data_IF_952522457849
#
_entry.id   IF_952522457849
#
_cell.length_a   1.000
_cell.length_b   1.000
_cell.length_c   1.000
_cell.angle_alpha   90.00
_cell.angle_beta   90.00
_cell.angle_gamma   90.00
#
_symmetry.space_group_name_H-M   'P 1'
#
loop_
_entity.id
_entity.type
_entity.pdbx_description
1 polymer ?
#
# COMPACT_ATOMS: atom_id res chain seq x y z
N UNK A 1 1.14 -30.73 -23.61
CA UNK A 1 2.13 -30.25 -23.09
C UNK A 1 2.10 -29.30 -22.33
N UNK A 2 2.78 -28.97 -20.81
CA UNK A 2 2.11 -28.45 -19.74
C UNK A 2 2.30 -26.71 -19.78
N UNK A 3 1.41 -26.66 -18.92
CA UNK A 3 0.72 -25.35 -18.86
C UNK A 3 1.85 -24.72 -17.91
N UNK A 4 2.92 -23.78 -18.84
CA UNK A 4 4.06 -22.61 -17.93
C UNK A 4 3.26 -22.75 -16.51
N UNK A 5 4.01 -23.35 -15.67
CA UNK A 5 3.30 -22.53 -13.86
C UNK A 5 3.69 -21.48 -13.96
N UNK A 6 2.54 -20.72 -13.44
CA UNK A 6 2.76 -19.41 -13.24
C UNK A 6 3.30 -18.70 -12.04
N UNK A 7 4.58 -18.56 -12.29
CA UNK A 7 5.54 -18.05 -11.61
C UNK A 7 4.55 -17.30 -10.75
N UNK A 8 4.47 -17.97 -9.27
CA UNK A 8 3.51 -17.51 -8.05
C UNK A 8 4.42 -16.02 -7.79
N UNK A 9 4.13 -14.97 -8.64
CA UNK A 9 4.90 -13.55 -7.81
C UNK A 9 4.48 -12.89 -6.40
N UNK A 10 5.38 -13.25 -5.42
CA UNK A 10 5.14 -12.58 -4.55
C UNK A 10 5.02 -11.17 -4.59
N UNK A 11 3.97 -10.65 -4.36
CA UNK A 11 3.21 -9.09 -4.46
C UNK A 11 2.96 -9.34 -3.19
N UNK A 12 3.50 -8.16 -2.88
CA UNK A 12 3.60 -7.49 -1.70
C UNK A 12 2.99 -6.16 -1.43
N UNK A 13 2.02 -5.78 -0.48
CA UNK A 13 1.56 -4.02 -0.51
C UNK A 13 1.90 -3.63 0.67
N UNK A 14 2.81 -2.58 0.74
CA UNK A 14 3.02 -1.77 1.55
C UNK A 14 2.26 -0.32 1.30
N UNK A 15 1.70 0.25 2.87
CA UNK A 15 0.96 0.99 3.18
C UNK A 15 1.75 2.00 3.92
N UNK A 16 2.23 3.43 3.50
CA UNK A 16 2.57 4.04 4.27
C UNK A 16 1.88 5.67 4.87
N UNK A 17 2.18 6.23 5.88
CA UNK A 17 1.39 7.90 6.03
C UNK A 17 2.25 8.38 4.88
N UNK A 18 2.02 9.58 4.08
CA UNK A 18 2.59 10.50 3.48
C UNK A 18 3.13 11.45 4.73
N UNK A 19 4.75 12.25 4.12
CA UNK A 19 4.57 13.31 4.86
C UNK A 19 4.27 14.76 4.43
N UNK A 20 3.37 14.55 3.20
CA UNK A 20 2.83 15.38 2.09
C UNK A 20 1.16 15.38 2.45
N UNK A 21 0.76 16.62 2.30
CA UNK A 21 -0.62 16.93 2.41
C UNK A 21 -1.83 16.02 1.30
N UNK A 22 -2.61 15.76 1.91
CA UNK A 22 -3.63 14.90 1.12
C UNK A 22 -4.18 15.65 -0.49
N UNK A 23 -4.03 16.98 -0.02
CA UNK A 23 -4.33 17.87 -1.19
C UNK A 23 -4.23 17.54 -2.84
N UNK A 24 -3.06 17.17 -3.03
CA UNK A 24 -2.23 16.39 -4.02
C UNK A 24 -2.53 14.87 -3.97
N UNK A 25 -3.20 14.07 -3.07
CA UNK A 25 -3.18 12.49 -3.79
C UNK A 25 -4.17 11.91 -4.11
N UNK A 26 -4.16 11.33 -4.91
CA UNK A 26 -5.70 10.71 -5.59
C UNK A 26 -6.46 10.32 -4.59
N UNK A 27 -7.85 10.22 -4.77
CA UNK A 27 -8.46 10.12 -3.94
C UNK A 27 -8.91 8.45 -4.21
N UNK A 28 -8.54 7.64 -2.51
CA UNK A 28 -8.97 6.57 -2.71
C UNK A 28 -10.44 6.30 -2.05
N UNK A 29 -11.67 5.44 -2.99
CA UNK A 29 -12.60 5.11 -3.51
C UNK A 29 -12.90 4.35 -2.02
N UNK A 30 -13.79 4.67 -0.97
CA UNK A 30 -14.18 3.66 0.24
C UNK A 30 -14.88 2.35 -0.44
N UNK A 31 -15.68 2.54 -1.43
CA UNK A 31 -15.60 1.10 -1.85
C UNK A 31 -14.87 0.22 -2.28
N UNK A 32 -13.75 0.49 -3.28
CA UNK A 32 -12.09 -0.08 -3.30
C UNK A 32 -11.90 -0.45 -2.49
N UNK A 33 -11.39 0.34 -1.17
CA UNK A 33 -10.65 0.07 0.11
C UNK A 33 -11.62 -1.55 0.68
N UNK A 34 -13.15 -1.41 0.85
CA UNK A 34 -14.27 -2.14 1.40
C UNK A 34 -13.49 -3.86 0.65
N UNK A 35 -13.29 -3.55 -0.68
CA UNK A 35 -13.45 -5.16 -1.41
C UNK A 35 -11.84 -5.51 -1.24
N UNK A 36 -11.06 -4.74 -1.28
CA UNK A 36 -9.81 -5.20 -0.99
C UNK A 36 -9.29 -5.14 0.35
N UNK A 37 -9.25 -6.61 1.07
CA UNK A 37 -8.65 -6.99 2.92
C UNK A 37 -7.47 -6.58 2.80
N UNK A 38 -6.69 -6.87 2.02
CA UNK A 38 -5.26 -6.20 2.14
C UNK A 38 -5.31 -4.94 2.30
N UNK A 39 -5.96 -3.83 1.68
CA UNK A 39 -5.99 -2.43 1.34
C UNK A 39 -6.94 -1.93 2.76
N UNK A 40 -7.86 -1.91 3.39
CA UNK A 40 -8.55 -2.06 4.35
C UNK A 40 -8.15 -2.22 5.75
N UNK A 41 -7.34 -3.80 5.98
CA UNK A 41 -6.15 -4.20 6.95
C UNK A 41 -5.07 -3.07 7.16
N UNK A 42 -4.36 -2.84 6.37
CA UNK A 42 -3.06 -1.78 6.12
C UNK A 42 -3.62 -0.22 6.88
N UNK A 43 -4.60 -0.25 5.67
CA UNK A 43 -5.32 1.11 6.28
C UNK A 43 -5.23 1.36 7.54
N UNK A 44 -6.14 -0.02 8.37
CA UNK A 44 -6.39 0.20 9.58
C UNK A 44 -5.05 0.49 10.90
N UNK A 45 -4.42 -0.78 10.24
CA UNK A 45 -2.83 -0.89 10.95
C UNK A 45 -2.40 0.37 11.18
N UNK A 46 -2.00 1.26 10.37
CA UNK A 46 -1.59 2.20 10.39
C UNK A 46 -2.41 3.40 10.90
N UNK A 47 -3.47 3.38 10.72
CA UNK A 47 -4.14 4.75 11.59
C UNK A 47 -3.97 4.05 12.82
N UNK A 48 -4.68 3.15 13.42
CA UNK A 48 -3.83 2.39 15.30
C UNK A 48 -2.65 2.86 15.50
N UNK A 49 -1.89 2.51 14.82
CA UNK A 49 -0.64 2.83 14.90
C UNK A 49 0.29 4.29 15.65
N UNK A 50 -0.72 5.14 14.52
CA UNK A 50 -0.99 6.50 14.19
C UNK A 50 -1.44 6.96 15.56
N UNK A 51 -2.96 6.20 15.69
CA UNK A 51 -3.71 6.98 17.08
C UNK A 51 -2.79 6.64 18.83
N UNK A 52 -2.15 5.10 18.46
CA UNK A 52 -1.53 5.03 19.79
C UNK A 52 -0.60 5.57 20.47
N UNK A 53 -0.06 5.88 19.00
CA UNK A 53 1.33 7.49 19.39
C UNK A 53 1.13 8.38 20.06
N UNK A 54 0.01 8.78 19.44
CA UNK A 54 -0.88 10.06 19.51
C UNK A 54 -1.30 10.23 21.09
N UNK A 55 -1.65 8.69 21.98
CA UNK A 55 -1.84 8.58 23.45
C UNK A 55 -0.45 8.61 24.24
N UNK A 56 0.11 8.07 23.36
CA UNK A 56 1.78 7.94 24.15
C UNK A 56 2.42 9.12 24.36
N UNK A 57 2.24 10.42 24.40
CA UNK A 57 2.94 11.64 24.01
C UNK A 57 4.12 11.75 23.44
N UNK A 58 4.30 10.56 22.50
CA UNK A 58 5.63 10.73 21.14
C UNK A 58 5.51 11.75 20.16
N UNK A 59 6.04 12.45 20.58
CA UNK A 59 6.53 14.21 20.22
C UNK A 59 6.42 13.65 18.21
N UNK A 60 6.57 14.49 17.79
CA UNK A 60 6.74 14.88 16.13
C UNK A 60 7.24 14.42 15.56
N UNK A 61 8.21 13.19 15.84
CA UNK A 61 9.68 13.10 15.20
C UNK A 61 9.41 11.43 14.80
N UNK A 62 9.40 11.23 13.29
CA UNK A 62 10.34 10.37 12.93
C UNK A 62 9.67 8.90 12.40
N UNK A 63 8.49 8.27 13.07
CA UNK A 63 8.54 7.04 12.86
C UNK A 63 7.60 6.90 11.41
N UNK A 64 7.76 6.37 10.54
CA UNK A 64 7.58 5.87 9.31
C UNK A 64 6.57 4.83 9.33
N UNK A 65 5.31 5.44 9.59
CA UNK A 65 4.39 3.87 9.82
C UNK A 65 4.13 3.33 8.75
N UNK A 66 4.93 2.01 8.68
CA UNK A 66 5.21 1.28 7.12
C UNK A 66 4.38 -0.02 7.81
N UNK A 67 3.36 -0.40 7.07
CA UNK A 67 2.27 -1.80 7.07
C UNK A 67 2.54 -2.59 6.18
N UNK A 68 3.21 -3.49 5.94
CA UNK A 68 3.52 -4.21 4.35
C UNK A 68 2.59 -5.79 4.76
N UNK A 69 2.13 -6.60 3.59
CA UNK A 69 1.17 -7.75 3.86
C UNK A 69 1.12 -7.90 2.39
N UNK A 70 1.77 -9.38 2.25
CA UNK A 70 1.41 -10.33 1.32
C UNK A 70 0.33 -10.16 0.51
N UNK A 71 -0.06 -10.05 -0.73
CA UNK A 71 -1.07 -9.74 -1.38
C UNK A 71 -2.13 -11.64 -1.46
N UNK A 72 -2.93 -11.43 -1.14
CA UNK A 72 -3.82 -12.76 -1.29
C UNK A 72 -4.12 -12.74 -3.44
N UNK A 73 -4.17 -14.37 -4.11
CA UNK A 73 -4.47 -14.02 -4.96
C UNK A 73 -5.54 -13.58 -5.54
N UNK A 74 -6.61 -13.44 -4.84
CA UNK A 74 -7.74 -12.75 -5.34
C UNK A 74 -7.84 -11.39 -5.53
N UNK A 75 -6.90 -10.72 -4.83
CA UNK A 75 -6.71 -9.66 -4.77
C UNK A 75 -5.27 -8.91 -5.03
N UNK A 76 -5.32 -9.36 -6.10
CA UNK A 76 -3.16 -9.15 -6.80
C UNK A 76 -4.13 -8.13 -8.27
N UNK A 77 -5.28 -8.63 -8.66
CA UNK A 77 -6.02 -7.53 -10.25
C UNK A 77 -6.07 -6.77 -9.63
N UNK A 78 -6.95 -6.20 -8.44
CA UNK A 78 -7.44 -4.83 -8.09
C UNK A 78 -6.55 -4.61 -7.85
N UNK A 79 -5.80 -4.54 -6.72
CA UNK A 79 -4.65 -3.69 -6.53
C UNK A 79 -3.46 -3.46 -7.54
N UNK A 80 -3.40 -4.34 -8.34
CA UNK A 80 -2.59 -3.61 -9.72
C UNK A 80 -3.08 -2.98 -10.27
N UNK A 81 -4.31 -2.79 -10.22
CA UNK A 81 -5.02 -1.68 -10.90
C UNK A 81 -4.92 -0.21 -10.14
N UNK A 82 -4.58 0.19 -9.42
CA UNK A 82 -4.53 1.07 -8.54
C UNK A 82 -3.22 1.71 -9.15
N UNK A 83 -2.37 0.78 -9.42
CA UNK A 83 -0.86 1.55 -9.76
C UNK A 83 -0.73 1.34 -11.56
N UNK A 84 -2.13 1.60 -12.03
CA UNK A 84 -2.17 1.73 -13.61
C UNK A 84 -1.43 2.79 -14.13
N UNK A 85 -0.41 2.72 -15.17
CA UNK A 85 -0.05 4.43 -15.56
C UNK A 85 1.16 4.55 -14.42
N UNK A 86 1.32 3.56 -13.65
CA UNK A 86 2.79 4.46 -12.72
C UNK A 86 4.06 3.89 -13.06
N UNK A 87 4.84 4.63 -13.36
CA UNK A 87 6.56 4.24 -13.02
C UNK A 87 6.84 2.90 -12.45
N UNK A 88 7.31 1.51 -13.35
CA UNK A 88 8.13 1.04 -12.57
C UNK A 88 9.41 1.35 -12.26
N UNK A 89 9.85 1.00 -11.00
CA UNK A 89 11.49 0.72 -10.39
C UNK A 89 11.66 -0.28 -10.22
N UNK A 90 13.01 -1.15 -10.87
CA UNK A 90 13.70 -2.04 -10.59
C UNK A 90 15.04 -1.90 -9.71
N UNK A 91 15.12 -3.12 -8.83
CA UNK A 91 16.33 -2.86 -7.79
C UNK A 91 16.92 -3.76 -7.38
N UNK A 92 16.78 -4.16 -8.53
CA UNK A 92 17.52 -5.69 -8.80
C UNK A 92 16.89 -6.78 -8.02
N UNK A 93 16.57 -6.66 -6.82
CA UNK A 93 15.77 -7.88 -6.14
C UNK A 93 14.45 -7.91 -6.23
N UNK A 94 13.56 -6.94 -6.39
CA UNK A 94 12.27 -6.18 -6.52
C UNK A 94 11.78 -5.45 -8.01
N UNK A 95 10.84 -5.51 -8.33
CA UNK A 95 10.33 -4.16 -9.43
C UNK A 95 9.03 -3.65 -8.35
N UNK A 96 9.04 -2.57 -7.81
CA UNK A 96 7.69 -1.91 -7.03
C UNK A 96 7.50 -0.64 -7.85
N UNK A 97 5.84 -0.28 -7.61
CA UNK A 97 5.17 0.95 -8.37
C UNK A 97 4.47 0.93 -6.99
N UNK A 98 4.74 2.89 -7.14
CA UNK A 98 4.28 3.90 -5.46
C UNK A 98 3.26 4.75 -6.34
N UNK A 99 2.29 4.86 -5.51
CA UNK A 99 1.59 5.72 -5.63
C UNK A 99 1.23 6.45 -4.68
N UNK A 100 0.48 7.94 -3.97
CA UNK A 100 0.21 8.99 -3.18
C UNK A 100 -1.49 8.88 -3.12
N UNK A 101 -2.33 8.27 -1.83
CA UNK A 101 -3.42 8.48 -2.30
C UNK A 101 -4.09 9.41 -0.86
N UNK A 102 -5.22 9.39 -1.00
CA UNK A 102 -5.77 10.23 0.02
C UNK A 102 -7.30 9.18 0.22
N UNK A 103 -7.66 9.06 2.18
CA UNK A 103 -8.51 8.40 2.46
C UNK A 103 -8.84 9.17 3.41
N UNK A 104 -9.97 9.36 3.58
CA UNK A 104 -11.00 9.56 5.06
C UNK A 104 -10.15 11.42 5.28
N UNK A 105 -9.40 11.95 4.20
CA UNK A 105 -8.45 13.30 4.73
C UNK A 105 -7.35 13.17 5.05
N UNK A 106 -6.82 12.03 5.05
CA UNK A 106 -5.23 11.48 5.41
C UNK A 106 -4.28 11.20 4.19
N UNK A 107 -2.98 11.43 3.92
CA UNK A 107 -2.51 10.93 3.16
C UNK A 107 -1.83 9.70 3.00
N UNK A 108 -1.87 8.71 2.34
CA UNK A 108 -0.77 7.18 2.42
C UNK A 108 -0.33 7.10 1.27
N UNK A 109 0.97 6.63 1.43
CA UNK A 109 2.08 6.20 0.20
C UNK A 109 1.48 4.57 -0.29
N UNK A 110 0.84 4.20 -1.08
CA UNK A 110 0.87 2.81 -1.52
C UNK A 110 2.13 2.29 -2.40
N UNK A 111 2.79 1.05 -1.91
CA UNK A 111 3.85 0.54 -2.98
C UNK A 111 3.49 -0.90 -2.96
N UNK A 112 3.17 -1.33 -4.20
CA UNK A 112 2.93 -2.55 -4.47
C UNK A 112 4.45 -2.99 -4.94
N UNK A 113 5.22 -4.23 -4.33
CA UNK A 113 6.12 -4.95 -4.94
C UNK A 113 6.00 -6.12 -5.90
N UNK A 114 6.78 -6.41 -6.38
CA UNK A 114 7.19 -7.89 -6.52
C UNK A 114 8.78 -8.46 -6.43
N UNK A 115 9.02 -9.53 -5.87
CA UNK A 115 10.34 -9.98 -5.78
C UNK A 115 10.44 -10.90 -6.83
N UNK A 116 12.17 -11.19 -7.06
CA UNK A 116 11.92 -12.00 -8.23
C UNK A 116 12.46 -13.07 -7.67
#
# INVERSE_FOLDING_TARGET
>A
MCVAGRVQQDLWLEVRACQQTAAAAKELEHEMVLRIPALSEALKAVEKASQDMAKKGGGKEGTMWDYSRKLDPHEIDDVMSLFAGMQERDDGRSTSRSADYSYYGRCYTLTLFAFK
#
